data_IF_286497314141
#
_entry.id   IF_286497314141
#
_cell.length_a   1.000
_cell.length_b   1.000
_cell.length_c   1.000
_cell.angle_alpha   90.00
_cell.angle_beta   90.00
_cell.angle_gamma   90.00
#
_symmetry.space_group_name_H-M   'P 1'
#
loop_
_entity.id
_entity.type
_entity.pdbx_description
1 polymer ?
#
# COMPACT_ATOMS: atom_id res chain seq x y z
N UNK A 1 12.28 -0.50 5.44
CA UNK A 1 12.23 -1.59 6.09
C UNK A 1 10.67 -1.72 5.85
N UNK A 2 10.24 -2.20 5.21
CA UNK A 2 8.50 -2.61 5.72
C UNK A 2 8.32 -3.31 6.83
N UNK A 3 7.54 -3.43 8.00
CA UNK A 3 7.51 -4.25 8.98
C UNK A 3 5.97 -4.55 9.32
N UNK A 4 4.91 -3.95 8.48
CA UNK A 4 3.26 -4.02 8.35
C UNK A 4 2.87 -3.78 7.28
N UNK A 5 2.04 -4.62 6.74
CA UNK A 5 1.02 -4.42 5.41
C UNK A 5 -0.47 -4.74 6.14
N UNK A 6 -1.05 -3.38 5.85
CA UNK A 6 -2.78 -3.73 5.74
C UNK A 6 -3.39 -3.43 4.45
N UNK A 7 -4.05 -4.58 4.04
CA UNK A 7 -4.83 -4.23 2.83
C UNK A 7 -6.10 -4.34 2.80
N UNK A 8 -7.02 -3.90 2.21
CA UNK A 8 -8.48 -4.05 2.29
C UNK A 8 -9.06 -3.12 0.73
N UNK A 9 -9.79 -4.03 -0.23
CA UNK A 9 -10.58 -3.66 -1.58
C UNK A 9 -9.27 -4.28 -2.39
N UNK A 10 -8.18 -4.43 -2.10
CA UNK A 10 -6.96 -4.89 -3.66
C UNK A 10 -7.75 -6.47 -3.44
N UNK A 11 -7.48 -6.48 -5.09
CA UNK A 11 -7.78 -7.76 -5.49
C UNK A 11 -8.15 -8.92 -4.60
N UNK A 12 -7.89 -10.22 -4.00
CA UNK A 12 -8.27 -10.37 -3.55
C UNK A 12 -8.27 -10.12 -1.46
N UNK A 13 -7.85 -9.18 -1.38
CA UNK A 13 -7.39 -8.72 0.14
C UNK A 13 -8.85 -7.93 0.87
N UNK A 14 -9.39 -8.43 1.52
CA UNK A 14 -10.27 -7.79 2.37
C UNK A 14 -10.10 -8.21 4.25
N UNK A 15 -10.12 -6.55 4.48
CA UNK A 15 -9.23 -6.52 5.94
C UNK A 15 -8.46 -7.86 6.17
N UNK A 16 -7.22 -7.28 5.68
CA UNK A 16 -5.94 -8.04 5.65
C UNK A 16 -5.16 -7.67 6.54
N UNK A 17 -4.47 -7.91 7.40
CA UNK A 17 -2.97 -7.88 7.84
C UNK A 17 -2.00 -8.17 7.73
N UNK A 18 -0.37 -8.04 7.37
CA UNK A 18 0.58 -9.33 7.80
C UNK A 18 1.60 -8.42 8.57
N UNK A 19 2.29 -8.49 9.78
CA UNK A 19 3.34 -8.51 10.36
C UNK A 19 4.69 -8.69 9.55
N UNK A 20 5.58 -8.10 9.51
CA UNK A 20 6.59 -8.56 8.66
C UNK A 20 7.81 -8.88 8.84
N UNK A 21 9.02 -10.03 9.11
CA UNK A 21 10.29 -10.14 9.71
C UNK A 21 11.39 -9.53 8.73
N UNK A 22 12.71 -9.39 9.07
CA UNK A 22 13.54 -8.72 8.53
C UNK A 22 13.72 -9.70 7.13
N UNK A 23 13.47 -10.76 7.37
CA UNK A 23 13.32 -12.07 6.48
C UNK A 23 12.19 -13.01 6.09
N UNK A 24 11.01 -12.55 5.68
CA UNK A 24 9.57 -13.16 5.46
C UNK A 24 9.63 -14.18 4.17
N UNK A 25 9.53 -15.36 4.27
CA UNK A 25 9.43 -16.60 3.78
C UNK A 25 7.87 -16.29 3.76
N UNK A 26 7.15 -16.79 2.18
CA UNK A 26 5.68 -16.45 1.35
C UNK A 26 5.48 -18.06 1.12
N UNK A 27 4.95 -18.82 1.15
CA UNK A 27 4.54 -20.23 1.22
C UNK A 27 2.90 -20.67 1.13
N UNK A 28 2.26 -21.39 0.20
CA UNK A 28 0.91 -21.63 -0.24
C UNK A 28 0.65 -22.00 -1.17
N UNK A 29 -0.52 -22.33 -1.48
CA UNK A 29 -1.08 -22.96 -2.53
C UNK A 29 -1.73 -21.99 -3.45
N UNK A 30 -1.12 -22.36 -4.81
CA UNK A 30 -1.64 -21.23 -6.00
C UNK A 30 -3.42 -21.06 -5.75
N UNK A 31 -3.38 -19.72 -6.22
CA UNK A 31 -4.92 -18.95 -5.58
C UNK A 31 -4.83 -18.19 -4.52
N UNK A 32 -3.87 -18.52 -3.78
CA UNK A 32 -4.26 -18.15 -2.35
C UNK A 32 -4.01 -16.38 -1.82
N UNK A 33 -3.36 -15.80 -2.94
CA UNK A 33 -3.40 -14.47 -3.07
C UNK A 33 -1.97 -13.82 -2.74
N UNK A 34 -0.89 -14.89 -3.25
CA UNK A 34 0.50 -14.47 -2.73
C UNK A 34 1.27 -13.46 -3.96
N UNK A 35 0.53 -14.30 -5.39
CA UNK A 35 1.03 -13.26 -6.27
C UNK A 35 0.47 -11.84 -5.81
N UNK A 36 -0.74 -11.48 -5.42
CA UNK A 36 -1.45 -10.27 -5.67
C UNK A 36 -0.96 -9.51 -4.16
N UNK A 37 0.00 -10.39 -3.08
CA UNK A 37 0.39 -9.70 -1.83
C UNK A 37 2.12 -8.87 -2.79
N UNK A 38 2.05 -9.20 -3.67
CA UNK A 38 3.60 -8.94 -4.21
C UNK A 38 3.27 -8.04 -5.18
N UNK A 39 2.04 -7.76 -5.81
CA UNK A 39 1.71 -6.96 -6.77
C UNK A 39 1.10 -5.30 -5.57
N UNK A 40 0.88 -5.52 -4.86
CA UNK A 40 0.36 -4.34 -3.60
C UNK A 40 1.40 -4.16 -3.48
N UNK A 41 2.80 -5.15 -3.02
CA UNK A 41 4.11 -4.49 -2.49
C UNK A 41 4.42 -3.64 -3.88
N UNK A 42 4.49 -4.06 -5.02
CA UNK A 42 4.86 -3.91 -6.37
C UNK A 42 4.53 -2.29 -5.89
N UNK A 43 3.36 -2.05 -6.11
CA UNK A 43 2.11 -1.21 -6.31
C UNK A 43 2.41 0.16 -5.46
N UNK A 44 3.10 -0.07 -4.16
CA UNK A 44 3.65 0.39 -3.22
C UNK A 44 4.70 1.73 -3.61
N UNK A 45 5.64 0.72 -3.82
CA UNK A 45 6.82 0.92 -4.39
C UNK A 45 6.81 2.08 -5.58
N UNK A 46 5.88 1.87 -6.73
CA UNK A 46 5.39 2.61 -7.76
C UNK A 46 5.26 3.81 -7.41
N UNK A 47 4.15 3.82 -6.89
CA UNK A 47 3.56 5.21 -6.07
C UNK A 47 4.40 6.23 -5.35
N UNK A 48 5.52 5.36 -4.81
CA UNK A 48 6.53 6.44 -4.12
C UNK A 48 7.72 7.08 -4.94
N UNK A 49 7.59 6.46 -6.68
CA UNK A 49 8.23 7.11 -7.86
C UNK A 49 7.57 7.81 -8.52
N UNK A 50 6.37 7.60 -8.88
CA UNK A 50 5.18 7.79 -9.58
C UNK A 50 4.24 8.51 -9.87
N UNK A 51 3.25 9.33 -10.20
CA UNK A 51 1.94 9.52 -10.36
C UNK A 51 1.19 8.78 -10.19
N UNK A 52 -0.11 8.31 -9.23
CA UNK A 52 -0.85 7.36 -9.24
C UNK A 52 -1.44 6.58 -10.26
N UNK A 53 -2.09 7.83 -11.19
CA UNK A 53 -2.51 7.20 -12.46
C UNK A 53 -2.09 5.90 -13.96
N UNK A 54 -0.08 6.83 -13.63
CA UNK A 54 0.69 5.95 -14.10
C UNK A 54 1.09 4.92 -13.37
N UNK A 55 0.82 4.64 -11.99
CA UNK A 55 1.75 3.55 -11.14
C UNK A 55 0.45 2.15 -11.12
N UNK A 56 -0.57 2.62 -11.69
CA UNK A 56 -1.90 1.90 -11.54
C UNK A 56 -1.82 1.38 -13.02
N UNK A 57 -1.62 2.15 -14.15
CA UNK A 57 -1.71 1.33 -15.16
C UNK A 57 -0.82 0.26 -15.86
N UNK A 58 0.13 0.31 -15.19
CA UNK A 58 0.91 -0.32 -15.10
C UNK A 58 1.10 -2.40 -14.53
N UNK A 59 0.28 -1.94 -13.29
CA UNK A 59 -0.19 -3.06 -12.56
C UNK A 59 -1.20 -4.08 -12.97
N UNK A 60 -2.02 -3.48 -14.20
CA UNK A 60 -2.73 -4.20 -14.54
C UNK A 60 -3.82 -3.11 -15.69
N UNK A 61 -3.80 -4.02 -16.79
CA UNK A 61 -4.36 -3.50 -18.06
C UNK A 61 -5.82 -2.61 -17.89
N UNK A 62 -6.89 -3.40 -17.12
CA UNK A 62 -7.83 -2.93 -16.67
C UNK A 62 -8.17 -2.57 -14.86
N UNK A 63 -8.00 -0.98 -14.98
CA UNK A 63 -8.69 -0.53 -13.70
C UNK A 63 -9.11 -1.61 -13.03
N UNK A 64 -10.45 -2.29 -13.13
CA UNK A 64 -11.50 -3.02 -12.41
C UNK A 64 -10.58 -4.03 -11.97
N UNK A 65 -9.64 -4.98 -12.17
CA UNK A 65 -8.89 -6.61 -11.44
C UNK A 65 -8.22 -5.79 -10.24
N UNK A 66 -8.14 -4.66 -10.20
CA UNK A 66 -7.26 -4.09 -8.92
C UNK A 66 -8.06 -3.97 -7.54
N UNK A 67 -9.62 -3.63 -7.72
CA UNK A 67 -10.50 -3.79 -7.12
C UNK A 67 -11.06 -4.87 -6.45
N UNK A 68 -11.27 -5.58 -5.19
CA UNK A 68 -12.00 -6.91 -4.90
C UNK A 68 -12.81 -6.79 -5.64
N UNK A 69 -13.30 -8.39 -6.44
CA UNK A 69 -14.58 -8.61 -6.70
C UNK A 69 -15.63 -10.07 -5.41
N UNK A 70 -16.78 -9.21 -5.28
CA UNK A 70 -17.12 -9.96 -4.09
C UNK A 70 -17.62 -11.01 -4.64
N UNK A 71 -18.41 -12.06 -3.61
CA UNK A 71 -19.06 -13.36 -4.46
C UNK A 71 -20.52 -12.95 -4.57
N UNK A 72 -20.87 -11.69 -4.64
CA UNK A 72 -21.86 -11.08 -5.20
C UNK A 72 -22.13 -10.42 -6.69
N UNK A 73 -21.24 -10.51 -7.34
CA UNK A 73 -20.75 -9.59 -8.46
C UNK A 73 -20.47 -8.33 -8.31
N UNK A 74 -20.58 -8.08 -6.99
CA UNK A 74 -20.20 -6.13 -6.81
C UNK A 74 -18.73 -6.09 -6.59
N UNK A 75 -18.14 -4.79 -7.36
CA UNK A 75 -16.98 -4.30 -6.84
C UNK A 75 -17.05 -3.80 -5.95
N UNK A 76 -15.71 -4.10 -5.31
CA UNK A 76 -15.18 -2.50 -3.85
C UNK A 76 -14.86 -1.09 -5.12
N UNK A 77 -15.42 -0.34 -4.92
CA UNK A 77 -15.21 1.26 -5.07
C UNK A 77 -14.22 1.83 -4.61
N UNK A 78 -13.32 1.30 -3.62
CA UNK A 78 -12.18 1.68 -2.77
C UNK A 78 -11.14 0.31 -2.39
N UNK A 79 -9.93 0.92 -2.85
CA UNK A 79 -8.65 0.60 -2.15
C UNK A 79 -7.97 1.10 -0.93
N UNK A 80 -7.93 0.44 0.19
CA UNK A 80 -7.07 1.02 1.16
C UNK A 80 -5.98 -0.04 1.62
N UNK A 81 -4.64 0.94 1.68
CA UNK A 81 -3.49 0.50 1.61
C UNK A 81 -2.42 0.79 3.14
N UNK A 82 -2.58 0.40 3.93
CA UNK A 82 -1.32 0.81 4.71
C UNK A 82 -0.17 0.24 5.22
N UNK A 83 1.26 0.72 5.30
CA UNK A 83 2.27 0.40 5.58
C UNK A 83 2.99 1.51 6.83
N UNK A 84 3.42 0.06 7.51
CA UNK A 84 4.60 0.36 8.57
C UNK A 84 5.70 0.02 8.05
N UNK A 85 6.69 1.58 8.41
CA UNK A 85 8.26 1.49 7.91
C UNK A 85 8.94 2.25 8.80
N UNK A 86 10.08 1.18 8.66
CA UNK A 86 11.77 1.57 9.52
C UNK A 86 12.68 2.54 8.34
N UNK A 87 12.97 3.71 8.94
CA UNK A 87 13.71 4.50 8.00
C UNK A 87 15.28 4.36 8.44
N UNK A 88 16.07 4.63 7.79
CA UNK A 88 17.01 5.41 8.83
C UNK A 88 17.11 6.55 9.53
N UNK A 89 17.69 6.98 10.23
CA UNK A 89 18.03 7.98 10.80
C UNK A 89 18.86 9.17 10.18
N UNK A 90 19.74 9.03 9.50
CA UNK A 90 20.11 9.74 8.33
C UNK A 90 19.07 9.32 7.28
N UNK A 91 18.65 10.46 6.70
CA UNK A 91 18.14 10.84 5.45
C UNK A 91 18.56 12.05 4.46
N UNK A 92 19.29 11.71 3.39
CA UNK A 92 19.71 12.04 2.15
C UNK A 92 18.63 12.69 1.42
N UNK A 93 18.40 14.33 1.29
CA UNK A 93 17.21 14.47 0.69
C UNK A 93 17.83 15.00 -1.26
N UNK A 94 16.94 14.88 -1.99
CA UNK A 94 17.36 15.37 -3.42
C UNK A 94 18.51 16.07 -4.21
N UNK A 95 18.61 17.11 -2.59
CA UNK A 95 19.62 18.06 -2.86
C UNK A 95 20.58 17.64 -2.33
N UNK A 96 20.89 16.76 -1.43
CA UNK A 96 22.19 16.47 -0.93
C UNK A 96 22.47 16.57 0.84
N UNK A 97 21.67 16.63 1.19
CA UNK A 97 21.43 17.68 2.49
C UNK A 97 21.23 16.28 3.20
N UNK A 98 21.67 15.95 4.22
CA UNK A 98 21.33 15.05 5.49
C UNK A 98 20.14 15.70 6.77
N UNK A 99 19.29 15.59 6.63
CA UNK A 99 18.80 15.58 8.03
C UNK A 99 18.50 14.00 8.78
N UNK A 100 18.47 14.37 10.12
CA UNK A 100 18.45 13.48 11.59
C UNK A 100 16.91 13.29 11.31
N UNK A 101 16.18 11.74 10.98
CA UNK A 101 15.09 11.73 11.23
C UNK A 101 15.05 11.57 12.80
N UNK A 102 14.07 12.30 13.49
CA UNK A 102 13.65 11.73 14.80
C UNK A 102 13.13 10.68 15.07
N UNK A 103 12.09 9.93 14.54
CA UNK A 103 11.08 9.08 14.43
C UNK A 103 11.14 8.31 13.30
N UNK A 104 12.42 7.54 13.74
CA UNK A 104 12.88 6.39 12.27
C UNK A 104 11.19 5.59 11.98
N UNK A 105 10.28 5.53 12.76
CA UNK A 105 9.19 4.45 12.49
C UNK A 105 8.05 5.49 12.08
N UNK A 106 7.47 5.21 10.67
CA UNK A 106 6.50 6.06 9.97
C UNK A 106 5.42 4.76 9.71
N UNK A 107 4.31 5.36 9.37
CA UNK A 107 3.28 4.66 9.17
C UNK A 107 2.85 5.89 7.81
N UNK A 108 2.16 5.10 6.39
CA UNK A 108 2.04 5.53 5.56
C UNK A 108 0.37 4.79 5.08
N UNK A 109 -0.58 5.69 4.92
CA UNK A 109 -1.75 5.56 4.86
C UNK A 109 -2.48 5.83 3.26
N UNK A 110 -2.83 5.14 2.54
CA UNK A 110 -3.37 5.22 1.47
C UNK A 110 -4.86 5.02 1.13
N UNK A 111 -5.64 5.77 0.40
CA UNK A 111 -7.16 5.72 0.21
C UNK A 111 -7.25 6.12 -1.54
N UNK A 112 -7.71 4.81 -2.13
CA UNK A 112 -8.16 5.65 -3.48
C UNK A 112 -9.45 4.32 -3.66
N UNK A 113 -10.13 5.82 -4.38
CA UNK A 113 -11.44 5.16 -5.24
C UNK A 113 -11.38 5.34 -6.71
N UNK A 114 -12.89 4.21 -7.12
CA UNK A 114 -12.69 4.79 -8.22
C UNK A 114 -13.86 5.08 -8.66
N UNK A 115 -13.95 6.03 -9.42
CA UNK A 115 -15.29 7.10 -9.85
C UNK A 115 -15.39 6.77 -11.68
N UNK A 116 -16.59 6.98 -11.50
CA UNK A 116 -17.26 7.34 -13.31
C UNK A 116 -17.07 9.24 -13.31
N UNK A 117 -16.19 9.34 -14.14
CA UNK A 117 -16.78 10.87 -14.83
C UNK A 117 -18.40 10.96 -15.59
N UNK A 118 -18.14 12.10 -15.91
CA UNK A 118 -19.64 12.66 -16.82
C UNK A 118 -20.28 12.10 -17.89
N UNK A 119 -19.12 10.91 -18.16
CA UNK A 119 -18.89 10.53 -19.83
C UNK A 119 -18.87 8.67 -19.37
N UNK A 120 -18.87 8.51 -17.85
CA UNK A 120 -18.87 6.98 -17.99
C UNK A 120 -17.92 6.60 -18.38
N UNK A 121 -16.60 7.12 -18.25
CA UNK A 121 -15.51 6.95 -18.16
C UNK A 121 -14.72 6.50 -16.36
N UNK A 122 -14.15 5.25 -16.24
CA UNK A 122 -13.69 5.04 -14.89
C UNK A 122 -12.09 5.59 -14.22
N UNK A 123 -12.33 6.36 -13.52
CA UNK A 123 -10.76 6.83 -13.39
C UNK A 123 -10.65 6.60 -12.07
N UNK A 124 -9.50 6.75 -11.86
CA UNK A 124 -8.65 5.94 -9.94
C UNK A 124 -8.37 7.62 -9.51
N UNK A 125 -8.80 8.20 -8.33
CA UNK A 125 -8.61 9.03 -7.06
C UNK A 125 -8.40 8.75 -5.79
N UNK A 126 -6.98 9.38 -5.57
CA UNK A 126 -6.71 9.30 -3.91
C UNK A 126 -7.51 10.40 -3.34
N UNK A 127 -8.09 9.74 -2.47
CA UNK A 127 -9.06 10.29 -1.28
C UNK A 127 -8.39 10.77 -0.69
N UNK A 128 -7.54 9.71 0.20
CA UNK A 128 -6.65 9.99 1.28
C UNK A 128 -4.86 9.64 1.15
N UNK A 129 -4.64 10.57 1.46
CA UNK A 129 -2.81 10.07 1.70
C UNK A 129 -2.05 10.72 2.81
N UNK A 130 -1.17 9.99 3.32
CA UNK A 130 -0.94 10.84 4.60
C UNK A 130 0.79 9.67 4.88
N UNK A 131 1.34 10.64 5.81
CA UNK A 131 2.51 10.05 6.41
C UNK A 131 2.45 10.32 7.93
N UNK A 132 2.74 9.58 9.14
CA UNK A 132 2.81 10.30 9.79
C UNK A 132 3.87 9.31 10.86
N UNK A 133 4.79 9.90 11.65
CA UNK A 133 5.46 9.31 12.50
C UNK A 133 4.67 8.38 13.66
N UNK A 134 5.27 6.66 13.92
CA UNK A 134 4.30 6.22 14.88
C UNK A 134 4.88 6.36 16.37
N UNK A 135 4.46 7.00 17.20
CA UNK A 135 4.70 7.35 18.41
C UNK A 135 5.15 6.02 19.28
N UNK A 136 6.87 5.56 19.98
CA UNK A 136 6.70 4.65 20.42
C UNK A 136 5.75 4.24 21.34
N UNK A 137 5.15 4.75 22.20
CA UNK A 137 4.51 4.09 22.81
C UNK A 137 2.98 3.34 22.08
N UNK A 138 2.61 3.61 20.96
CA UNK A 138 1.89 2.74 19.95
C UNK A 138 2.27 2.17 19.02
N UNK A 139 3.54 2.04 19.41
CA UNK A 139 4.79 0.97 18.61
C UNK A 139 4.38 -0.23 18.84
N UNK A 140 4.11 -1.16 17.70
CA UNK A 140 4.01 -2.15 18.84
C UNK A 140 5.17 -3.21 18.24
N UNK A 141 6.17 -2.78 17.41
CA UNK A 141 7.12 -3.65 17.08
C UNK A 141 8.26 -3.21 17.74
N UNK A 142 8.27 -2.04 18.54
CA UNK A 142 9.41 -2.15 19.57
C UNK A 142 9.07 -3.29 20.54
N UNK A 143 7.99 -4.02 21.06
CA UNK A 143 7.57 -4.31 22.16
C UNK A 143 7.76 -6.12 21.92
N UNK A 144 8.64 -6.92 21.00
CA UNK A 144 9.11 -7.34 20.60
C UNK A 144 10.32 -7.99 20.91
#
# INVERSE_FOLDING_TARGET
MITRIELDGFKTFQDFSLDLSPLQVIVGANGVGKSNLFDALQLLGRLADSKVGAAFHELGDEVGELFTVRHDGGSADRIRMAVEILVNQEVRDDWGASHEVKFPRMRYDLEIVRRRDAQGREGLFVEHESLAPIPRLRDRWTKS
#
